data_IF_164821069694
#
_entry.id   IF_164821069694
#
_cell.length_a   1.000
_cell.length_b   1.000
_cell.length_c   1.000
_cell.angle_alpha   90.00
_cell.angle_beta   90.00
_cell.angle_gamma   90.00
#
_symmetry.space_group_name_H-M   'P 1'
#
loop_
_entity.id
_entity.type
_entity.pdbx_description
1 polymer ?
#
# COMPACT_ATOMS: atom_id res chain seq x y z
N UNK A 1 -7.86 22.29 10.81
CA UNK A 1 -7.11 20.59 10.96
C UNK A 1 -6.18 20.62 9.97
N UNK A 2 -5.03 21.10 9.46
CA UNK A 2 -4.10 21.12 8.47
C UNK A 2 -3.34 19.36 8.46
N UNK A 3 -4.05 18.66 8.17
CA UNK A 3 -4.11 17.40 7.33
C UNK A 3 -2.45 16.59 7.60
N UNK A 4 -2.75 15.75 8.58
CA UNK A 4 -1.91 14.65 8.47
C UNK A 4 -1.05 13.86 7.08
N UNK A 5 -2.27 14.14 6.12
CA UNK A 5 -2.12 12.98 5.14
C UNK A 5 -1.48 14.44 3.71
N UNK A 6 -1.31 15.53 3.91
CA UNK A 6 -0.58 16.55 2.71
C UNK A 6 0.81 15.75 1.96
N UNK A 7 1.54 14.58 2.64
CA UNK A 7 2.22 14.26 1.87
C UNK A 7 1.84 13.58 0.66
N UNK A 8 0.93 12.56 1.12
CA UNK A 8 0.06 11.95 0.00
C UNK A 8 -0.22 12.47 -1.23
N UNK A 9 -0.74 14.21 -1.20
CA UNK A 9 -1.24 15.02 -2.46
C UNK A 9 0.07 15.86 -3.10
N UNK A 10 1.29 15.97 -2.08
CA UNK A 10 2.16 16.45 -2.75
C UNK A 10 3.23 15.49 -3.36
N UNK A 11 3.44 14.46 -2.79
CA UNK A 11 4.68 13.31 -3.33
C UNK A 11 4.36 12.80 -4.68
N UNK A 12 5.29 12.41 -5.32
CA UNK A 12 5.38 11.77 -6.86
C UNK A 12 5.71 10.45 -6.70
N UNK A 13 6.77 9.80 -6.09
CA UNK A 13 7.40 8.39 -5.80
C UNK A 13 7.56 8.72 -4.35
N UNK A 14 7.17 7.73 -3.91
CA UNK A 14 6.89 6.98 -2.60
C UNK A 14 8.05 5.94 -2.40
N UNK A 15 8.59 5.51 -1.11
CA UNK A 15 9.46 4.27 -0.94
C UNK A 15 8.40 3.59 0.29
N UNK A 16 8.70 2.21 0.49
CA UNK A 16 8.33 1.68 1.33
C UNK A 16 8.96 0.67 1.89
N UNK A 17 9.86 0.36 3.24
CA UNK A 17 10.77 -0.03 3.42
C UNK A 17 10.67 -0.67 5.26
N UNK A 18 10.86 -1.86 5.43
CA UNK A 18 11.07 -2.14 6.86
C UNK A 18 12.29 -1.59 7.48
N UNK A 19 12.15 -1.47 8.87
CA UNK A 19 12.61 -0.90 9.69
C UNK A 19 14.04 -1.89 10.52
N UNK A 20 14.77 -1.52 10.57
CA UNK A 20 16.07 -2.37 10.24
C UNK A 20 16.29 -3.66 11.61
N UNK A 21 15.36 -2.96 12.67
CA UNK A 21 14.76 -4.04 13.48
C UNK A 21 13.61 -5.05 13.56
N UNK A 22 12.83 -4.33 12.43
CA UNK A 22 11.53 -5.35 12.24
C UNK A 22 12.00 -6.79 11.79
N UNK A 23 11.33 -7.86 12.06
CA UNK A 23 11.24 -9.13 11.28
C UNK A 23 11.03 -8.76 9.42
N UNK A 24 11.89 -9.77 8.79
CA UNK A 24 11.70 -9.39 7.34
C UNK A 24 10.30 -9.26 6.83
N UNK A 25 10.05 -10.39 7.30
CA UNK A 25 8.20 -11.00 6.80
C UNK A 25 7.46 -10.25 8.19
N UNK A 26 6.57 -9.83 8.05
CA UNK A 26 5.26 -9.36 8.93
C UNK A 26 5.56 -8.39 9.70
N UNK A 27 6.57 -7.45 8.56
CA UNK A 27 6.07 -6.08 9.36
C UNK A 27 5.51 -4.44 8.94
N UNK A 28 4.75 -5.50 8.51
CA UNK A 28 3.39 -4.93 7.72
C UNK A 28 3.73 -3.73 6.78
N UNK A 29 5.04 -3.74 5.96
CA UNK A 29 5.00 -3.05 4.59
C UNK A 29 3.82 -2.79 3.72
N UNK A 30 3.24 -4.24 2.74
CA UNK A 30 2.05 -4.04 2.00
C UNK A 30 1.05 -3.87 2.13
N UNK A 31 0.88 -4.14 3.63
CA UNK A 31 -0.44 -3.63 4.46
C UNK A 31 -0.59 -2.05 4.71
N UNK A 32 0.81 -1.49 4.90
CA UNK A 32 0.46 -0.30 5.65
C UNK A 32 0.65 1.51 4.23
N UNK A 33 1.29 0.41 2.87
CA UNK A 33 1.41 0.88 1.62
C UNK A 33 0.16 0.58 1.32
N UNK A 34 -1.16 -0.27 0.70
CA UNK A 34 -2.36 0.01 0.50
C UNK A 34 -2.94 0.67 0.95
N UNK A 35 -3.32 0.66 2.46
CA UNK A 35 -3.85 1.61 3.12
C UNK A 35 -3.62 3.50 2.61
N UNK A 36 -1.97 3.46 2.48
CA UNK A 36 -2.22 4.95 2.39
C UNK A 36 -2.20 5.34 0.56
N UNK A 37 -1.62 3.75 -0.44
CA UNK A 37 -1.89 4.79 -1.68
C UNK A 37 -3.07 4.80 -1.89
N UNK A 38 -4.44 3.34 -1.65
CA UNK A 38 -5.50 3.44 -1.64
C UNK A 38 -6.61 5.19 -1.14
N UNK A 39 -5.79 5.46 0.12
CA UNK A 39 -6.60 6.75 0.32
C UNK A 39 -5.84 8.04 -0.43
N UNK A 40 -4.15 7.64 -0.82
CA UNK A 40 -4.00 8.47 -1.84
C UNK A 40 -4.91 9.04 -3.26
N UNK A 41 -5.21 7.52 -3.93
CA UNK A 41 -6.07 7.49 -5.25
C UNK A 41 -7.46 8.10 -5.00
N UNK A 42 -8.07 7.85 -4.02
CA UNK A 42 -9.22 8.55 -3.52
C UNK A 42 -9.05 10.36 -3.55
N UNK A 43 -8.35 10.49 -2.49
CA UNK A 43 -7.75 12.07 -2.37
C UNK A 43 -7.34 12.36 -4.22
N UNK A 44 -6.99 12.28 -4.97
CA UNK A 44 -6.52 12.27 -6.08
C UNK A 44 -7.19 12.45 -7.23
N UNK A 45 -8.24 11.31 -6.76
CA UNK A 45 -9.39 10.70 -7.88
C UNK A 45 -8.54 9.71 -9.09
N UNK A 46 -7.26 9.22 -7.93
CA UNK A 46 -6.85 8.75 -9.45
C UNK A 46 -6.73 6.97 -9.75
N UNK A 47 -6.51 6.43 -10.87
CA UNK A 47 -6.41 4.88 -11.28
C UNK A 47 -5.34 4.33 -10.36
N UNK A 48 -5.94 3.26 -10.55
CA UNK A 48 -4.26 2.28 -9.64
C UNK A 48 -3.76 1.42 -10.59
N UNK A 49 -2.54 0.91 -10.38
CA UNK A 49 -1.80 -0.55 -11.41
C UNK A 49 -0.73 -1.28 -10.00
N UNK A 50 -1.08 -2.43 -10.08
CA UNK A 50 -0.19 -3.22 -9.25
C UNK A 50 0.22 -4.03 -10.29
N UNK A 51 1.12 -4.75 -9.85
CA UNK A 51 2.19 -5.55 -9.66
C UNK A 51 1.72 -7.24 -9.31
N UNK A 52 0.96 -7.61 -8.67
CA UNK A 52 0.17 -8.34 -7.75
C UNK A 52 -1.31 -8.90 -7.80
N UNK A 53 -1.44 -9.83 -7.80
CA UNK A 53 -3.14 -10.03 -7.37
C UNK A 53 -3.78 -9.37 -6.92
N UNK A 54 -5.03 -8.33 -7.11
CA UNK A 54 -5.82 -7.95 -6.12
C UNK A 54 -7.11 -8.65 -6.46
N UNK A 55 -7.64 -9.19 -5.50
CA UNK A 55 -9.19 -9.28 -4.86
C UNK A 55 -9.96 -8.04 -5.27
N UNK A 56 -10.93 -8.24 -5.93
CA UNK A 56 -11.58 -6.54 -6.64
C UNK A 56 -12.67 -6.77 -5.59
N UNK A 57 -13.44 -7.80 -5.27
CA UNK A 57 -14.72 -7.89 -4.56
C UNK A 57 -13.95 -7.33 -3.11
N UNK A 58 -13.00 -7.72 -2.76
CA UNK A 58 -12.28 -7.41 -1.26
C UNK A 58 -11.82 -6.12 -0.95
N UNK A 59 -11.29 -5.38 -2.20
CA UNK A 59 -11.16 -3.81 -2.67
C UNK A 59 -12.21 -3.22 -2.34
N UNK A 60 -13.32 -3.11 -3.06
CA UNK A 60 -14.81 -2.76 -3.04
C UNK A 60 -14.95 -2.91 -1.89
N UNK A 61 -15.57 -4.22 -1.22
CA UNK A 61 -15.58 -3.77 0.47
C UNK A 61 -15.07 -2.78 1.37
N UNK A 62 -13.54 -3.08 1.17
CA UNK A 62 -12.32 -2.46 2.00
C UNK A 62 -12.56 -0.53 1.61
N UNK A 63 -12.65 -0.29 0.11
CA UNK A 63 -12.78 0.88 0.06
C UNK A 63 -14.47 1.37 0.77
N UNK A 64 -15.38 1.06 0.37
CA UNK A 64 -16.65 1.42 1.03
C UNK A 64 -16.59 1.32 1.95
N UNK A 65 -15.90 0.42 2.75
CA UNK A 65 -15.86 0.72 5.06
C UNK A 65 -15.08 2.02 4.89
N UNK A 66 -14.05 2.13 4.34
CA UNK A 66 -13.43 3.29 4.76
C UNK A 66 -13.57 4.84 3.76
N UNK A 67 -15.08 4.70 2.93
CA UNK A 67 -15.21 6.35 2.51
C UNK A 67 -13.95 5.99 1.11
N UNK A 68 -13.72 5.55 0.81
CA UNK A 68 -13.20 5.92 -0.76
C UNK A 68 -13.97 6.03 -1.69
N UNK A 69 -14.22 6.36 -2.22
CA UNK A 69 -15.74 6.71 -2.81
C UNK A 69 -15.08 6.61 -4.89
N UNK A 70 -13.69 7.50 -4.81
CA UNK A 70 -13.62 7.63 -5.57
C UNK A 70 -12.75 6.25 -6.70
N UNK A 71 -12.02 5.57 -5.64
CA UNK A 71 -11.47 4.39 -5.51
C UNK A 71 -12.73 2.95 -6.24
N UNK A 72 -13.88 2.37 -5.44
CA UNK A 72 -15.08 2.25 -5.50
C UNK A 72 -15.81 2.53 -7.26
N UNK A 73 -15.23 3.89 -7.74
CA UNK A 73 -15.80 4.37 -8.94
C UNK A 73 -14.81 3.92 -10.10
N UNK A 74 -13.23 3.93 -9.58
CA UNK A 74 -12.19 3.58 -10.54
C UNK A 74 -12.78 2.29 -10.71
N UNK A 75 -12.73 1.46 -9.86
CA UNK A 75 -12.86 -0.12 -9.73
C UNK A 75 -14.12 -0.94 -10.58
N UNK A 76 -15.16 0.62 -10.81
CA UNK A 76 -16.17 0.02 -11.50
C UNK A 76 -16.02 0.33 -12.87
N UNK A 77 -15.32 1.26 -13.34
CA UNK A 77 -14.59 1.97 -14.48
C UNK A 77 -13.60 1.01 -14.67
N UNK A 78 -13.28 0.35 -14.58
CA UNK A 78 -12.15 -0.87 -15.08
C UNK A 78 -11.17 0.14 -15.45
N UNK A 79 -10.86 1.17 -14.49
CA UNK A 79 -9.74 2.31 -14.05
C UNK A 79 -8.63 1.95 -12.71
N UNK A 80 -8.58 0.22 -12.83
CA UNK A 80 -7.66 -0.54 -11.70
C UNK A 80 -7.20 -1.33 -12.53
N UNK A 81 -6.13 -1.52 -12.34
CA UNK A 81 -5.37 -2.55 -13.76
C UNK A 81 -3.88 -3.29 -12.52
N UNK A 82 -4.07 -4.52 -13.28
CA UNK A 82 -2.84 -5.36 -12.77
C UNK A 82 -1.87 -5.61 -14.34
N UNK A 83 -0.71 -5.39 -13.85
CA UNK A 83 0.45 -5.36 -15.20
C UNK A 83 1.62 -6.49 -14.65
N UNK A 84 2.21 -7.62 -15.21
CA UNK A 84 3.30 -7.74 -15.04
C UNK A 84 4.77 -7.32 -14.98
N UNK A 85 6.17 -7.56 -14.40
CA UNK A 85 6.63 -7.07 -13.93
C UNK A 85 8.17 -7.91 -14.66
N UNK A 86 7.85 -9.14 -15.71
CA UNK A 86 8.32 -9.95 -16.01
C UNK A 86 8.14 -10.06 -17.75
N UNK A 87 8.72 -10.56 -18.78
CA UNK A 87 8.64 -11.17 -19.39
C UNK A 87 8.11 -12.22 -19.83
N UNK A 88 8.06 -13.07 -21.15
CA UNK A 88 7.67 -14.43 -21.26
C UNK A 88 8.91 -15.72 -20.48
N UNK A 89 10.19 -15.11 -20.84
CA UNK A 89 11.46 -15.84 -20.45
C UNK A 89 11.13 -15.57 -19.00
N UNK A 90 10.50 -15.13 -17.58
CA UNK A 90 10.50 -14.70 -16.47
C UNK A 90 11.63 -13.66 -16.14
N UNK A 91 12.34 -13.26 -17.11
CA UNK A 91 13.32 -12.16 -17.07
C UNK A 91 12.27 -10.86 -16.36
N UNK A 92 13.22 -10.22 -15.35
CA UNK A 92 12.77 -8.90 -15.16
C UNK A 92 12.07 -7.74 -16.36
N UNK A 93 11.55 -6.98 -17.03
CA UNK A 93 10.82 -6.10 -17.81
C UNK A 93 9.72 -4.97 -17.44
N UNK A 94 10.34 -3.99 -17.30
CA UNK A 94 9.40 -2.74 -16.61
C UNK A 94 8.89 -1.56 -17.47
N UNK A 95 9.49 -2.11 -19.20
CA UNK A 95 9.01 -1.34 -19.98
C UNK A 95 8.16 -0.85 -20.21
N UNK A 96 6.94 -1.36 -19.97
CA UNK A 96 5.58 -1.03 -19.80
C UNK A 96 4.54 -1.24 -18.77
N UNK A 97 5.42 -1.04 -17.71
CA UNK A 97 4.87 -1.30 -16.33
C UNK A 97 4.12 0.39 -16.13
N UNK A 98 4.60 1.53 -16.67
CA UNK A 98 4.62 2.56 -15.93
C UNK A 98 4.05 3.44 -17.75
N UNK A 99 2.81 3.10 -17.65
CA UNK A 99 1.90 3.78 -18.97
C UNK A 99 1.16 4.34 -18.42
N UNK A 100 0.18 5.93 -19.19
CA UNK A 100 -0.87 6.44 -18.88
C UNK A 100 -0.40 7.51 -18.38
N UNK A 101 -1.83 8.18 -17.67
CA UNK A 101 -2.15 9.59 -16.87
C UNK A 101 -3.05 9.11 -15.78
N UNK A 102 -2.67 10.16 -14.93
CA UNK A 102 -3.71 10.01 -13.41
C UNK A 102 -3.79 8.70 -12.98
N UNK A 103 -2.45 7.96 -12.60
CA UNK A 103 -2.78 6.64 -12.02
C UNK A 103 -1.65 7.01 -10.94
N UNK A 104 -1.46 5.94 -10.22
CA UNK A 104 -0.33 5.66 -9.36
C UNK A 104 -0.82 3.99 -9.60
N UNK A 105 1.09 3.72 -9.60
CA UNK A 105 1.31 2.43 -9.90
C UNK A 105 2.09 2.04 -8.19
N UNK A 106 1.68 0.68 -8.04
CA UNK A 106 2.30 0.10 -7.30
C UNK A 106 3.12 -0.81 -7.65
N UNK A 107 4.52 -0.97 -7.62
CA UNK A 107 5.62 -1.93 -7.36
C UNK A 107 6.07 -2.52 -5.79
N UNK A 108 5.18 -3.53 -6.00
CA UNK A 108 5.89 -4.53 -4.84
C UNK A 108 6.76 -5.34 -5.21
N UNK A 109 7.81 -5.89 -4.29
CA UNK A 109 9.13 -6.12 -3.96
C UNK A 109 10.60 -5.38 -4.88
N UNK A 110 10.30 -4.46 -4.60
CA UNK A 110 11.19 -3.31 -5.87
C UNK A 110 12.30 -3.59 -5.30
N UNK A 111 13.15 -4.52 -4.90
CA UNK A 111 14.40 -4.70 -4.25
C UNK A 111 14.65 -5.80 -5.44
N UNK A 112 13.32 -6.50 -6.19
CA UNK A 112 14.03 -7.39 -6.82
C UNK A 112 13.98 -6.86 -7.96
N UNK A 113 12.69 -6.38 -8.99
CA UNK A 113 12.70 -5.96 -10.00
C UNK A 113 13.36 -4.06 -10.46
N UNK A 114 13.68 -3.76 -9.29
CA UNK A 114 14.70 -2.74 -9.78
C UNK A 114 15.98 -2.76 -8.72
N UNK A 115 16.77 -3.52 -8.97
CA UNK A 115 17.53 -4.18 -7.98
C UNK A 115 19.05 -3.33 -7.99
N UNK A 116 19.48 -2.78 -7.32
CA UNK A 116 20.73 -2.14 -6.87
C UNK A 116 21.95 -2.79 -7.68
N UNK A 117 21.84 -4.05 -8.14
CA UNK A 117 22.70 -5.25 -8.48
C UNK A 117 22.45 -4.71 -10.23
N UNK A 118 20.97 -4.78 -10.52
CA UNK A 118 21.00 -5.10 -11.93
C UNK A 118 20.52 -3.77 -12.70
N UNK A 119 20.87 -2.54 -11.61
CA UNK A 119 20.45 -1.20 -12.60
C UNK A 119 20.65 -0.91 -14.29
N UNK A 120 21.82 -1.64 -14.36
CA UNK A 120 22.67 -1.04 -15.47
C UNK A 120 21.60 -1.65 -16.81
N UNK A 121 20.95 -3.17 -16.51
CA UNK A 121 19.69 -3.67 -17.33
C UNK A 121 18.51 -3.13 -17.12
N UNK A 122 18.38 -2.30 -16.64
CA UNK A 122 16.56 -1.02 -16.52
C UNK A 122 16.73 -0.58 -17.90
N UNK A 123 15.73 -0.45 -18.53
CA UNK A 123 15.48 0.01 -19.72
C UNK A 123 15.49 1.16 -19.88
N UNK A 124 15.89 1.68 -20.44
CA UNK A 124 15.92 3.42 -20.69
C UNK A 124 14.84 4.19 -20.66
N UNK A 125 13.70 3.69 -21.35
CA UNK A 125 12.53 4.05 -21.01
C UNK A 125 11.95 4.28 -19.58
N UNK A 126 12.34 3.22 -19.03
CA UNK A 126 12.40 3.43 -17.31
C UNK A 126 12.48 4.74 -16.55
N UNK A 127 13.85 5.32 -16.84
CA UNK A 127 14.13 6.14 -16.72
C UNK A 127 13.56 7.74 -17.14
N UNK A 128 13.46 7.51 -18.29
CA UNK A 128 12.38 8.40 -18.61
C UNK A 128 11.15 8.77 -18.54
N UNK A 129 10.55 7.45 -18.46
CA UNK A 129 9.34 7.75 -17.14
C UNK A 129 9.15 8.13 -15.75
N UNK A 130 10.44 8.07 -15.19
CA UNK A 130 10.30 8.03 -13.81
C UNK A 130 10.64 9.63 -13.86
N UNK A 131 11.46 10.44 -14.65
CA UNK A 131 11.50 11.76 -14.74
C UNK A 131 10.66 12.70 -15.18
N UNK A 132 9.65 12.16 -15.92
CA UNK A 132 8.16 12.62 -16.46
C UNK A 132 6.88 12.48 -15.79
N UNK A 133 7.09 12.05 -14.12
CA UNK A 133 5.88 11.87 -13.89
C UNK A 133 5.07 12.62 -13.46
N UNK A 134 5.58 13.95 -12.99
CA UNK A 134 5.33 15.42 -12.90
C UNK A 134 4.07 15.64 -13.66
N UNK A 135 4.56 15.45 -15.41
CA UNK A 135 3.95 15.84 -16.42
C UNK A 135 2.71 15.28 -16.34
N UNK A 136 2.83 13.84 -16.37
CA UNK A 136 1.87 12.63 -16.75
C UNK A 136 0.79 12.46 -15.74
N UNK A 137 0.73 13.57 -14.52
CA UNK A 137 0.54 12.89 -13.20
C UNK A 137 0.34 11.40 -12.56
N UNK A 138 1.51 10.72 -12.82
CA UNK A 138 1.93 10.02 -12.21
C UNK A 138 2.49 9.77 -11.04
N UNK A 139 2.22 8.58 -9.89
CA UNK A 139 2.32 8.76 -8.59
C UNK A 139 2.59 7.12 -8.61
N UNK A 140 3.89 6.96 -7.88
CA UNK A 140 5.16 5.57 -7.91
C UNK A 140 4.97 5.18 -6.11
N UNK A 141 4.44 4.13 -6.02
CA UNK A 141 4.85 3.19 -4.88
C UNK A 141 5.72 2.18 -5.54
N UNK A 142 7.13 1.68 -4.38
CA UNK A 142 7.79 0.98 -4.36
C UNK A 142 8.25 0.38 -2.88
N UNK A 143 8.11 -0.71 -2.82
CA UNK A 143 7.65 -1.36 -1.66
C UNK A 143 8.82 -2.38 -1.97
N UNK A 144 10.19 -2.11 -0.50
CA UNK A 144 11.19 -3.26 -0.85
C UNK A 144 11.36 -3.89 0.37
N UNK A 145 12.10 -4.95 0.91
CA UNK A 145 12.42 -5.78 1.77
C UNK A 145 13.02 -4.43 2.86
N UNK A 146 14.16 -3.67 1.94
CA UNK A 146 15.54 -3.01 2.03
C UNK A 146 15.44 -2.21 1.20
N UNK A 147 16.03 -1.32 1.89
CA UNK A 147 16.14 0.17 1.45
C UNK A 147 17.52 -0.32 0.08
N UNK A 148 18.95 -0.33 0.86
CA UNK A 148 19.89 -0.70 -0.32
C UNK A 148 19.76 -1.68 -1.41
N UNK A 149 18.62 -2.44 -1.12
CA UNK A 149 18.57 -3.18 -2.49
C UNK A 149 18.09 -2.90 -3.56
N UNK A 150 17.10 -1.87 -3.45
CA UNK A 150 16.76 -0.44 -4.73
C UNK A 150 17.41 0.11 -5.31
N UNK A 151 17.58 0.43 -6.37
CA UNK A 151 17.94 0.73 -7.49
C UNK A 151 18.52 2.31 -6.61
N UNK A 152 19.62 3.09 -7.01
CA UNK A 152 19.72 4.43 -6.15
C UNK A 152 19.26 5.74 -7.06
N UNK A 153 19.30 5.58 -8.27
CA UNK A 153 18.38 6.71 -9.01
C UNK A 153 16.45 6.81 -8.40
N UNK A 154 16.12 5.18 -8.44
CA UNK A 154 14.63 5.56 -7.99
C UNK A 154 14.39 5.77 -6.31
N UNK A 155 15.93 5.61 -5.94
CA UNK A 155 15.52 6.04 -4.47
C UNK A 155 16.03 7.09 -3.97
N UNK A 156 16.51 8.12 -4.95
CA UNK A 156 17.53 9.43 -5.43
C UNK A 156 16.07 10.31 -5.78
N UNK A 157 15.20 9.74 -6.47
CA UNK A 157 14.03 10.44 -6.87
C UNK A 157 12.92 10.35 -5.66
N UNK A 158 13.17 9.73 -4.98
CA UNK A 158 11.87 9.27 -4.09
C UNK A 158 11.52 10.83 -3.47
N UNK A 159 10.34 11.31 -3.19
CA UNK A 159 9.82 12.44 -2.03
C UNK A 159 10.05 11.58 -0.64
N UNK A 160 9.51 10.87 -0.60
CA UNK A 160 9.11 10.24 0.69
C UNK A 160 9.40 8.73 1.23
N UNK A 161 9.83 8.78 2.14
CA UNK A 161 9.83 7.08 2.50
C UNK A 161 9.31 6.75 3.95
N UNK A 162 8.52 5.81 3.96
CA UNK A 162 7.54 4.98 4.94
C UNK A 162 8.33 3.55 5.46
N UNK A 163 9.00 4.19 6.55
CA UNK A 163 9.43 2.87 7.33
C UNK A 163 8.60 1.99 7.98
N UNK A 164 8.36 0.97 7.79
CA UNK A 164 7.52 0.02 8.46
C UNK A 164 7.78 -1.04 9.17
N UNK A 165 7.28 -0.92 10.82
CA UNK A 165 7.52 -2.08 11.57
C UNK A 165 6.26 -2.44 12.69
N UNK A 166 6.27 -3.61 13.13
CA UNK A 166 5.11 -3.91 13.61
C UNK A 166 5.77 -4.86 15.23
N UNK A 167 4.27 -4.73 15.86
CA UNK A 167 4.59 -5.29 17.23
C UNK A 167 3.39 -7.14 16.82
N UNK A 168 4.62 -7.61 17.14
CA UNK A 168 4.31 -9.38 17.37
C UNK A 168 3.91 -9.78 18.49
N UNK A 169 2.83 -10.77 18.62
CA UNK A 169 2.47 -11.58 19.68
C UNK A 169 2.20 -12.93 19.40
N UNK A 170 3.08 -13.93 20.45
CA UNK A 170 2.03 -15.79 19.95
C UNK A 170 0.94 -15.81 19.85
N UNK A 171 0.38 -16.42 18.62
CA UNK A 171 -0.87 -16.76 18.31
C UNK A 171 -1.28 -18.39 18.56
N UNK A 172 -1.74 -18.41 19.62
CA UNK A 172 -2.62 -20.06 19.80
C UNK A 172 -3.42 -20.45 18.56
N UNK A 173 -4.10 -19.67 17.64
CA UNK A 173 -4.51 -20.44 16.70
C UNK A 173 -3.91 -20.34 15.36
N UNK A 174 -2.82 -19.78 15.75
CA UNK A 174 -1.65 -20.47 14.22
C UNK A 174 -0.59 -21.43 15.00
N UNK A 175 -0.87 -21.89 15.89
CA UNK A 175 0.25 -23.11 16.18
C UNK A 175 1.33 -22.42 17.14
N UNK A 176 1.49 -20.94 17.50
CA UNK A 176 2.49 -20.73 18.33
C UNK A 176 3.07 -19.64 17.31
N UNK A 177 2.31 -19.52 16.06
CA UNK A 177 3.50 -18.86 14.97
C UNK A 177 2.98 -17.18 15.70
N UNK A 178 3.77 -16.06 15.42
CA UNK A 178 3.41 -15.01 15.32
C UNK A 178 2.80 -14.08 14.67
N UNK A 179 1.29 -13.51 15.67
CA UNK A 179 0.34 -12.79 14.79
C UNK A 179 0.68 -11.41 15.17
N UNK A 180 0.63 -10.08 13.80
CA UNK A 180 0.88 -9.22 14.46
C UNK A 180 -0.30 -8.31 14.92
N UNK A 181 -0.03 -7.59 16.16
CA UNK A 181 -0.96 -7.28 16.96
C UNK A 181 -1.33 -5.18 16.51
N UNK A 182 -0.05 -4.95 15.85
CA UNK A 182 0.03 -3.34 16.20
C UNK A 182 1.04 -3.29 14.64
N UNK A 183 0.67 -2.34 13.94
CA UNK A 183 1.42 -1.91 12.92
C UNK A 183 1.60 -0.24 13.37
N UNK A 184 3.29 0.09 12.84
CA UNK A 184 3.70 0.82 13.17
C UNK A 184 4.52 1.63 12.06
N UNK A 185 4.51 3.17 11.54
CA UNK A 185 4.99 3.37 10.49
C UNK A 185 5.92 4.90 10.72
N UNK A 186 6.27 5.27 10.13
CA UNK A 186 7.38 6.40 9.96
C UNK A 186 7.45 7.37 8.47
N UNK A 187 6.98 8.16 8.73
CA UNK A 187 7.23 8.77 7.17
C UNK A 187 8.00 10.02 7.40
N UNK A 188 9.06 9.92 6.32
CA UNK A 188 10.34 10.91 5.92
C UNK A 188 10.10 11.16 5.13
N UNK A 189 10.70 12.89 4.76
CA UNK A 189 11.19 13.01 3.63
C UNK A 189 12.56 12.25 3.27
N UNK A 190 13.05 12.08 2.04
CA UNK A 190 13.75 11.05 1.19
C UNK A 190 15.46 11.73 1.89
N UNK A 191 15.00 12.91 1.84
CA UNK A 191 16.25 13.70 2.71
C UNK A 191 16.79 12.82 3.77
N UNK A 192 15.84 13.63 4.48
CA UNK A 192 15.78 12.72 6.33
C UNK A 192 16.15 11.58 6.17
N UNK A 193 15.60 10.50 5.56
CA UNK A 193 15.47 9.19 5.57
C UNK A 193 17.22 8.93 5.23
N UNK A 194 17.73 9.78 4.52
CA UNK A 194 19.19 9.75 3.58
C UNK A 194 19.87 9.24 5.01
N UNK A 195 19.71 10.69 5.89
CA UNK A 195 20.83 11.02 6.98
C UNK A 195 20.40 9.45 7.83
N UNK A 196 19.38 9.02 7.97
CA UNK A 196 18.78 8.28 9.31
C UNK A 196 19.61 7.18 9.15
N UNK A 197 19.40 6.28 7.88
CA UNK A 197 20.26 5.23 7.19
C UNK A 197 21.63 5.36 6.96
N UNK A 198 22.45 6.46 7.06
CA UNK A 198 23.45 6.43 6.79
C UNK A 198 24.28 6.56 8.38
N UNK A 199 23.29 6.61 9.19
CA UNK A 199 23.62 6.68 10.86
C UNK A 199 23.31 5.19 11.25
N UNK A 200 22.92 4.68 10.78
CA UNK A 200 21.93 3.65 11.48
C UNK A 200 22.63 2.37 11.72
N UNK A 201 23.98 2.38 11.22
CA UNK A 201 25.05 2.04 11.11
C UNK A 201 26.24 2.44 12.25
N UNK A 202 26.19 3.49 12.98
CA UNK A 202 27.02 3.86 13.80
C UNK A 202 26.48 4.50 15.07
N UNK A 203 25.19 4.42 15.51
CA UNK A 203 24.73 5.12 16.36
C UNK A 203 23.75 4.01 17.23
N UNK A 204 24.10 3.70 18.32
CA UNK A 204 23.15 2.46 19.45
C UNK A 204 21.74 2.95 19.42
N UNK A 205 21.29 1.75 19.62
CA UNK A 205 19.76 1.47 19.57
C UNK A 205 18.71 2.39 19.84
N UNK A 206 19.21 2.71 21.25
CA UNK A 206 18.37 3.90 21.60
C UNK A 206 18.68 5.50 21.17
N UNK A 207 19.81 5.59 21.02
CA UNK A 207 19.75 6.79 19.99
C UNK A 207 18.84 6.55 18.58
N UNK A 208 19.30 5.43 18.05
CA UNK A 208 18.68 5.46 16.55
C UNK A 208 17.20 5.49 17.06
N UNK A 209 16.51 5.06 18.11
CA UNK A 209 14.74 5.36 17.66
C UNK A 209 14.72 6.94 17.98
N UNK A 210 15.69 7.73 18.84
CA UNK A 210 15.50 9.01 19.11
C UNK A 210 15.61 9.72 18.06
N UNK A 211 16.77 8.87 16.61
CA UNK A 211 16.56 9.61 15.54
C UNK A 211 15.46 9.31 14.64
N UNK A 212 14.59 8.10 14.91
CA UNK A 212 13.51 8.05 14.13
C UNK A 212 12.19 8.42 14.43
N UNK A 213 12.40 8.90 15.63
CA UNK A 213 10.85 10.01 15.92
C UNK A 213 11.63 11.41 15.32
N UNK A 214 12.54 11.73 15.90
CA UNK A 214 12.94 13.14 15.98
C UNK A 214 13.04 13.83 14.10
N UNK A 215 13.43 12.18 13.20
CA UNK A 215 13.34 12.71 11.78
C UNK A 215 12.17 12.48 11.26
N UNK A 216 11.51 11.92 11.89
CA UNK A 216 10.03 11.62 11.10
C UNK A 216 8.94 12.56 10.72
N UNK A 217 8.30 13.00 9.91
CA UNK A 217 7.40 13.59 9.62
C UNK A 217 5.91 13.53 9.92
N UNK A 218 5.54 12.37 10.08
CA UNK A 218 4.71 11.75 11.06
C UNK A 218 4.76 10.08 11.05
N UNK A 219 4.00 9.72 12.48
CA UNK A 219 4.65 8.90 12.97
C UNK A 219 2.73 8.41 12.90
N UNK A 220 2.70 6.74 12.91
CA UNK A 220 1.52 5.98 12.95
C UNK A 220 1.69 4.72 13.93
N UNK A 221 0.91 4.80 14.94
CA UNK A 221 1.02 3.15 15.66
C UNK A 221 -0.23 3.58 15.48
N UNK A 222 -0.68 2.08 15.25
CA UNK A 222 -2.52 1.66 15.76
C UNK A 222 -2.41 0.49 16.03
N UNK A 223 -3.36 -0.43 17.12
CA UNK A 223 -3.86 -2.09 16.87
C UNK A 223 -4.01 -2.37 15.18
N UNK A 224 -4.38 -3.41 15.24
CA UNK A 224 -5.09 -3.81 14.27
C UNK A 224 -6.73 -3.74 13.91
N UNK A 225 -6.58 -2.70 13.45
CA UNK A 225 -8.41 -2.33 12.78
C UNK A 225 -9.14 -3.35 11.92
N UNK A 226 -10.78 -3.71 12.40
CA UNK A 226 -11.01 -4.28 11.29
C UNK A 226 -10.97 -4.12 9.43
N UNK A 227 -11.21 -2.87 9.50
CA UNK A 227 -10.24 -2.36 8.22
C UNK A 227 -8.90 -3.30 7.83
N UNK A 228 -7.88 -3.02 8.51
CA UNK A 228 -6.67 -3.59 8.45
C UNK A 228 -6.74 -5.51 7.95
N UNK A 229 -7.92 -6.08 8.71
CA UNK A 229 -8.14 -7.58 8.58
C UNK A 229 -8.51 -7.66 6.73
N UNK A 230 -9.72 -7.15 6.75
CA UNK A 230 -10.34 -6.39 5.45
C UNK A 230 -9.04 -6.38 4.33
N UNK A 231 -8.50 -5.52 4.45
CA UNK A 231 -7.15 -4.90 3.46
C UNK A 231 -6.04 -6.04 3.18
N UNK A 232 -6.53 -7.53 4.23
CA UNK A 232 -5.37 -8.70 4.29
C UNK A 232 -6.05 -9.44 3.55
N UNK A 233 -7.71 -9.32 2.78
CA UNK A 233 -7.87 -10.02 2.17
C UNK A 233 -7.83 -9.56 0.30
N UNK A 234 -7.42 -7.96 0.37
CA UNK A 234 -7.51 -7.45 -0.82
C UNK A 234 -6.22 -8.29 -1.59
N UNK A 235 -5.12 -8.24 -1.49
CA UNK A 235 -3.61 -9.02 -1.78
C UNK A 235 -3.39 -10.23 -1.18
N UNK A 236 -3.06 -11.36 -2.12
CA UNK A 236 -2.47 -12.29 -1.91
C UNK A 236 -0.95 -12.04 -1.77
N UNK A 237 -0.57 -12.00 -0.45
CA UNK A 237 1.11 -11.92 0.09
C UNK A 237 2.02 -12.87 0.18
N UNK A 238 1.77 -13.91 -0.52
CA UNK A 238 2.49 -15.25 -0.18
C UNK A 238 2.43 -16.22 -1.59
N UNK A 239 1.97 -15.67 -2.62
CA UNK A 239 2.44 -16.19 -4.35
C UNK A 239 3.81 -16.42 -4.58
N UNK A 240 3.87 -17.56 -4.68
CA UNK A 240 5.31 -17.62 -5.55
C UNK A 240 5.81 -16.76 -6.45
N UNK A 241 4.84 -15.95 -7.23
CA UNK A 241 4.46 -15.42 -8.65
C UNK A 241 4.52 -13.74 -8.35
N UNK A 242 5.01 -13.23 -7.50
CA UNK A 242 4.37 -11.78 -7.68
C UNK A 242 5.11 -11.15 -9.21
N UNK A 243 4.74 -10.19 -9.62
CA UNK A 243 5.32 -9.48 -10.78
C UNK A 243 5.00 -10.62 -12.20
N UNK A 244 4.75 -11.93 -11.58
CA UNK A 244 4.20 -13.07 -13.10
C UNK A 244 2.73 -13.20 -13.63
N UNK A 245 1.98 -12.71 -14.31
CA UNK A 245 0.98 -13.05 -14.58
C UNK A 245 -0.15 -12.66 -13.44
N UNK A 246 -0.26 -11.26 -12.81
CA UNK A 246 -0.80 -10.92 -11.62
C UNK A 246 -2.16 -10.51 -12.30
N UNK A 247 -3.46 -11.02 -11.61
CA UNK A 247 -4.54 -10.94 -12.11
C UNK A 247 -5.39 -9.94 -11.15
N UNK A 248 -6.57 -9.72 -11.49
CA UNK A 248 -7.49 -8.89 -11.48
C UNK A 248 -8.82 -9.57 -10.94
N UNK A 249 -8.99 -10.05 -9.94
CA UNK A 249 -9.89 -11.66 -9.77
C UNK A 249 -11.16 -11.41 -8.73
N UNK A 250 -12.16 -12.05 -8.77
CA UNK A 250 -13.37 -11.83 -8.18
C UNK A 250 -14.01 -10.07 -8.06
N UNK A 251 -14.24 -10.47 -9.24
CA UNK A 251 -15.34 -8.77 -9.78
C UNK A 251 -16.74 -8.72 -8.39
N UNK A 252 -17.03 -7.18 -7.89
CA UNK A 252 -17.86 -7.59 -7.29
C UNK A 252 -19.32 -7.75 -7.76
N UNK A 253 -19.97 -9.25 -8.00
CA UNK A 253 -21.75 -8.65 -8.84
C UNK A 253 -22.11 -7.83 -8.12
N UNK A 254 -22.65 -6.90 -8.97
CA UNK A 254 -23.56 -6.03 -8.73
C UNK A 254 -24.68 -6.10 -8.03
N UNK A 255 -25.42 -7.43 -7.87
CA UNK A 255 -26.31 -7.69 -7.65
C UNK A 255 -26.35 -8.73 -6.14
N UNK A 256 -25.33 -9.22 -6.30
CA UNK A 256 -25.40 -10.11 -4.82
C UNK A 256 -24.19 -9.73 -3.15
N UNK A 257 -23.82 -8.25 -3.68
CA UNK A 257 -22.69 -8.06 -3.23
C UNK A 257 -23.03 -7.50 -1.14
N UNK A 258 -24.02 -6.27 -1.94
CA UNK A 258 -24.63 -5.63 -0.44
C UNK A 258 -24.92 -6.78 0.52
N UNK A 259 -25.62 -7.87 -0.31
CA UNK A 259 -26.41 -9.40 1.13
C UNK A 259 -25.51 -9.97 1.87
N UNK A 260 -24.42 -10.73 1.18
CA UNK A 260 -23.34 -11.06 1.93
C UNK A 260 -22.22 -10.76 2.93
N UNK A 261 -21.99 -9.31 3.06
CA UNK A 261 -21.06 -8.84 4.02
C UNK A 261 -22.30 -8.26 4.82
N UNK A 262 -23.61 -7.74 4.67
CA UNK A 262 -23.93 -7.69 5.82
C UNK A 262 -24.27 -8.48 6.66
N UNK A 263 -24.90 -9.98 5.75
CA UNK A 263 -25.15 -11.26 6.75
C UNK A 263 -23.90 -11.68 7.27
N UNK A 264 -22.55 -11.62 6.90
CA UNK A 264 -21.59 -11.96 7.47
C UNK A 264 -20.75 -11.80 8.63
N UNK A 265 -20.92 -9.81 8.56
CA UNK A 265 -20.97 -9.05 9.65
C UNK A 265 -21.59 -9.08 10.15
N UNK A 266 -23.00 -9.05 10.38
CA UNK A 266 -24.06 -9.30 11.35
C UNK A 266 -24.20 -10.85 12.21
N UNK A 267 -23.80 -12.06 11.69
CA UNK A 267 -23.38 -13.10 11.80
C UNK A 267 -22.47 -13.01 13.27
N UNK A 268 -21.12 -12.23 12.96
CA UNK A 268 -19.83 -12.08 13.23
C UNK A 268 -20.07 -11.21 14.99
N UNK A 269 -21.21 -10.48 14.58
CA UNK A 269 -21.37 -8.76 15.95
C UNK A 269 -22.95 -9.48 16.25
N UNK A 270 -23.41 -11.06 16.85
CA UNK A 270 -24.45 -10.69 17.59
C UNK A 270 -24.67 -9.82 18.61
N UNK A 271 -23.92 -8.67 19.37
CA UNK A 271 -24.10 -8.03 20.49
C UNK A 271 -23.56 -6.65 20.23
N UNK A 272 -24.35 -6.18 19.11
CA UNK A 272 -24.91 -4.49 19.34
C UNK A 272 -26.12 -4.27 19.19
N UNK A 273 -26.46 -3.66 19.73
CA UNK A 273 -28.44 -3.47 19.40
C UNK A 273 -28.88 -2.31 18.97
N UNK A 274 -29.43 -2.43 17.92
CA UNK A 274 -30.31 -2.17 16.73
C UNK A 274 -30.85 -0.74 16.48
N UNK A 275 -30.27 0.10 17.75
CA UNK A 275 -30.65 1.36 17.67
C UNK A 275 -29.50 2.69 16.69
N UNK A 276 -28.57 2.03 16.20
CA UNK A 276 -27.63 2.14 15.90
C UNK A 276 -27.43 2.79 14.21
N UNK A 277 -28.42 1.57 14.10
CA UNK A 277 -28.45 1.03 12.83
C UNK A 277 -29.93 1.91 12.15
N UNK A 278 -30.90 2.34 12.59
CA UNK A 278 -31.67 3.14 12.27
C UNK A 278 -31.34 4.49 11.99
N UNK A 279 -30.40 5.20 12.49
CA UNK A 279 -29.63 6.49 12.64
C UNK A 279 -28.58 6.46 11.29
N UNK A 280 -28.15 5.53 11.16
CA UNK A 280 -27.07 5.51 10.19
C UNK A 280 -27.82 5.18 8.48
N UNK A 281 -29.10 4.36 8.41
CA UNK A 281 -29.97 3.84 7.30
C UNK A 281 -30.57 5.31 6.63
N UNK A 282 -31.04 5.77 8.08
CA UNK A 282 -32.07 7.50 7.45
C UNK A 282 -30.60 8.55 6.74
N UNK A 283 -29.03 8.21 7.20
CA UNK A 283 -28.51 9.11 6.67
C UNK A 283 -27.75 8.73 5.36
N UNK A 284 -28.17 7.45 5.10
CA UNK A 284 -27.36 6.87 3.67
C UNK A 284 -28.79 7.10 2.53
N UNK A 285 -29.75 6.98 2.66
CA UNK A 285 -30.68 7.06 1.81
C UNK A 285 -31.20 9.15 1.43
N UNK A 286 -30.35 9.89 2.11
CA UNK A 286 -31.10 11.53 2.09
C UNK A 286 -29.48 11.59 1.23
N UNK A 287 -28.24 11.16 1.05
CA UNK A 287 -27.20 11.28 -0.07
C UNK A 287 -27.19 10.18 -1.38
N UNK A 288 -29.10 9.48 -1.77
CA UNK A 288 -28.91 9.20 -3.21
C UNK A 288 -29.99 9.96 -4.16
N UNK A 289 -30.57 10.67 -3.47
CA UNK A 289 -31.49 12.07 -3.92
C UNK A 289 -31.17 13.16 -4.66
N UNK A 290 -29.60 13.11 -5.20
CA UNK A 290 -28.89 13.81 -5.83
C UNK A 290 -27.51 13.68 -6.30
#
# INVERSE_FOLDING_TARGET
MVKQYDFLLQGEIYGVVSAKDSPPRGSGKTLSALALILQQADLLNYGLVFNFDINAQALYYYCYYMGYHNVCRHLKLSNIEVKPCTNASGKTDLSRFIQGRRKIFVLDEAGIFCSSRNWQNMPDNWQANLAMMRQFHIRLWWISQHYDHVDKLLRSQSNYIIECSSILAPSKRLGGASQMISKIYYTYTNKAYNYLFAKSDKISGINYQMHRMRFSKFRHISPLSLGDKMLFTVYKSFNKSIGDDPRLFNFPNTLRAVNYYQKKIMSTFKIIPILLYSILLKFTLKYFLF
#
